data_IF_629271624579
#
_entry.id   IF_629271624579
#
_cell.length_a   1.000
_cell.length_b   1.000
_cell.length_c   1.000
_cell.angle_alpha   90.00
_cell.angle_beta   90.00
_cell.angle_gamma   90.00
#
_symmetry.space_group_name_H-M   'P 1'
#
loop_
_entity.id
_entity.type
_entity.pdbx_description
1 polymer ?
#
# COMPACT_ATOMS: atom_id res chain seq x y z
N UNK A 1 -3.59 34.71 9.23
CA UNK A 1 -2.85 32.72 9.14
C UNK A 1 -3.23 32.53 7.52
N UNK A 2 -2.28 32.15 7.06
CA UNK A 2 -2.80 31.42 5.44
C UNK A 2 -3.11 30.05 5.74
N UNK A 3 -3.98 30.01 4.70
CA UNK A 3 -4.48 28.20 4.80
C UNK A 3 -4.40 27.93 2.49
N UNK A 4 -3.62 27.17 2.63
CA UNK A 4 -3.51 26.12 1.33
C UNK A 4 -4.61 24.92 1.75
N UNK A 5 -5.59 25.24 0.31
CA UNK A 5 -6.59 24.23 0.30
C UNK A 5 -7.61 23.72 1.17
N UNK A 6 -7.72 24.87 2.27
CA UNK A 6 -8.74 24.86 3.72
C UNK A 6 -7.41 24.60 4.99
N UNK A 7 -6.70 23.22 4.62
CA UNK A 7 -6.08 22.76 5.77
C UNK A 7 -5.24 23.48 6.66
N UNK A 8 -4.59 23.36 7.89
CA UNK A 8 -4.09 24.29 8.79
C UNK A 8 -2.81 23.72 9.06
N UNK A 9 -1.70 23.48 8.18
CA UNK A 9 -0.57 23.67 8.29
C UNK A 9 0.08 24.06 9.71
N UNK A 10 1.54 23.13 10.40
CA UNK A 10 2.01 23.38 11.61
C UNK A 10 2.80 24.73 11.07
N UNK A 11 2.92 25.46 12.77
CA UNK A 11 3.81 26.52 12.14
C UNK A 11 4.98 26.31 12.38
N UNK A 12 6.07 24.99 12.41
CA UNK A 12 7.24 24.63 11.71
C UNK A 12 6.91 24.87 10.23
N UNK A 13 5.96 23.60 9.82
CA UNK A 13 6.02 23.80 8.11
C UNK A 13 5.46 24.88 7.08
N UNK A 14 4.58 25.58 7.78
CA UNK A 14 4.32 26.68 7.10
C UNK A 14 5.49 27.69 7.16
N UNK A 15 6.72 27.73 8.20
CA UNK A 15 7.70 28.41 7.49
C UNK A 15 9.04 27.64 7.03
N UNK A 16 8.70 26.44 7.00
CA UNK A 16 9.18 25.74 5.79
C UNK A 16 9.02 26.11 4.27
N UNK A 17 7.66 25.61 4.14
CA UNK A 17 6.85 25.94 3.08
C UNK A 17 7.20 27.20 2.71
N UNK A 18 7.27 28.82 3.69
CA UNK A 18 7.56 29.94 3.13
C UNK A 18 8.69 30.70 2.49
N UNK A 19 9.78 29.77 3.61
CA UNK A 19 11.26 29.72 3.17
C UNK A 19 11.58 29.38 2.05
N UNK A 20 10.69 27.80 1.26
CA UNK A 20 11.17 27.61 0.10
C UNK A 20 10.55 28.47 -0.47
N UNK A 21 9.24 29.15 -1.07
CA UNK A 21 8.51 30.21 -1.82
C UNK A 21 9.45 31.19 -1.48
N UNK A 22 10.14 31.82 -0.91
CA UNK A 22 10.93 32.90 -0.51
C UNK A 22 12.05 32.80 -1.68
N UNK A 23 12.89 31.27 -1.20
CA UNK A 23 13.78 30.44 -2.42
C UNK A 23 13.84 30.51 -3.86
N UNK A 24 12.64 30.80 -4.17
CA UNK A 24 12.16 30.83 -5.34
C UNK A 24 11.96 29.64 -6.15
N UNK A 25 11.86 28.56 -5.58
CA UNK A 25 11.97 27.31 -5.59
C UNK A 25 10.07 26.85 -6.33
N UNK A 26 9.31 28.05 -6.40
CA UNK A 26 7.82 27.86 -6.35
C UNK A 26 7.26 28.49 -8.01
N UNK A 27 7.55 28.50 -9.08
CA UNK A 27 7.07 28.81 -10.03
C UNK A 27 5.59 28.51 -10.81
N UNK A 28 5.90 26.75 -11.09
CA UNK A 28 4.56 25.90 -11.60
C UNK A 28 3.89 25.11 -10.83
N UNK A 29 3.63 25.18 -9.01
CA UNK A 29 2.50 24.20 -8.26
C UNK A 29 0.99 25.52 -8.21
N UNK A 30 1.17 25.90 -8.96
CA UNK A 30 -0.49 27.19 -9.59
C UNK A 30 -0.84 26.65 -10.73
N UNK A 31 -0.33 25.95 -11.72
CA UNK A 31 -0.22 26.53 -12.83
C UNK A 31 -0.15 25.01 -13.80
N UNK A 32 -1.22 24.02 -13.15
CA UNK A 32 -1.23 22.51 -14.30
C UNK A 32 -3.16 22.16 -14.06
N UNK A 33 -3.23 23.25 -14.89
CA UNK A 33 -4.95 23.19 -15.55
C UNK A 33 -4.05 22.84 -17.03
N UNK A 34 -5.36 21.61 -17.26
CA UNK A 34 -4.74 20.96 -19.25
C UNK A 34 -4.98 22.18 -20.05
N UNK A 35 -3.47 22.69 -20.86
CA UNK A 35 -4.29 23.82 -22.30
C UNK A 35 -3.40 22.89 -23.03
N UNK A 36 -3.20 22.84 -24.78
CA UNK A 36 -3.34 21.74 -24.91
C UNK A 36 -1.85 22.33 -25.83
N UNK A 37 -1.34 21.59 -26.81
CA UNK A 37 -0.06 21.70 -27.79
C UNK A 37 0.95 22.93 -28.27
N UNK A 38 2.03 22.54 -27.26
CA UNK A 38 3.20 23.45 -28.59
C UNK A 38 4.28 21.91 -28.41
N UNK A 39 4.66 22.07 -29.85
CA UNK A 39 5.16 21.07 -30.29
C UNK A 39 6.84 20.61 -29.50
N UNK A 40 7.27 19.68 -28.99
CA UNK A 40 8.80 19.97 -28.36
C UNK A 40 9.67 18.90 -29.11
N UNK A 41 10.64 19.30 -29.56
CA UNK A 41 11.48 18.59 -30.19
C UNK A 41 11.79 16.51 -30.57
N UNK A 42 11.84 16.29 -31.40
CA UNK A 42 11.75 14.79 -30.51
C UNK A 42 13.69 14.38 -30.18
N UNK A 43 13.76 14.53 -29.15
CA UNK A 43 15.07 13.38 -28.97
C UNK A 43 14.34 11.96 -28.72
N UNK A 44 15.05 10.74 -28.99
CA UNK A 44 14.48 9.70 -28.99
C UNK A 44 14.31 8.92 -27.79
N UNK A 45 12.99 9.33 -27.34
CA UNK A 45 12.77 8.22 -26.19
C UNK A 45 12.62 7.26 -26.40
N UNK A 46 13.50 5.99 -25.76
CA UNK A 46 13.68 4.87 -25.97
C UNK A 46 12.05 4.80 -25.57
N UNK A 47 10.84 3.87 -26.40
CA UNK A 47 9.60 3.43 -25.67
C UNK A 47 9.69 2.39 -24.72
N UNK A 48 9.06 2.49 -23.74
CA UNK A 48 8.96 1.76 -22.82
C UNK A 48 7.30 1.09 -23.05
N UNK A 49 7.30 -0.21 -22.83
CA UNK A 49 5.67 -1.01 -22.59
C UNK A 49 5.22 -0.26 -21.48
N UNK A 50 4.43 0.66 -21.92
CA UNK A 50 3.52 1.17 -20.60
C UNK A 50 2.85 0.12 -19.87
N UNK A 51 2.85 -1.20 -20.29
CA UNK A 51 2.11 -2.13 -19.10
C UNK A 51 3.21 -2.35 -18.13
N UNK A 52 4.65 -1.89 -18.80
CA UNK A 52 5.92 -2.52 -17.38
C UNK A 52 6.20 -1.09 -16.75
N UNK A 53 5.61 -0.24 -16.74
CA UNK A 53 6.01 1.38 -16.44
C UNK A 53 6.22 0.87 -14.68
N UNK A 54 7.04 1.06 -13.81
CA UNK A 54 7.33 1.31 -12.58
C UNK A 54 6.72 2.22 -11.92
N UNK A 55 7.01 3.49 -12.52
CA UNK A 55 7.13 4.96 -11.96
C UNK A 55 5.23 5.17 -12.40
N UNK A 56 4.58 4.53 -12.33
CA UNK A 56 3.61 5.38 -11.68
C UNK A 56 2.95 4.03 -10.34
N UNK A 57 3.31 4.25 -9.52
CA UNK A 57 3.27 3.51 -8.17
C UNK A 57 1.87 3.18 -7.52
N UNK A 58 1.19 1.78 -7.71
CA UNK A 58 0.06 1.94 -6.86
C UNK A 58 0.81 2.03 -5.23
N UNK A 59 1.54 2.07 -4.60
CA UNK A 59 2.26 2.14 -3.66
C UNK A 59 2.63 3.81 -3.34
N UNK A 60 2.27 4.57 -4.51
CA UNK A 60 2.13 5.94 -4.34
C UNK A 60 0.38 6.45 -3.79
N UNK A 61 -0.45 5.10 -4.04
CA UNK A 61 -1.98 6.03 -3.53
C UNK A 61 -1.97 4.84 -2.15
N UNK A 62 -1.06 4.63 -1.22
CA UNK A 62 -1.40 3.55 -0.53
C UNK A 62 -1.38 5.06 0.47
N UNK A 63 -2.55 5.18 1.06
CA UNK A 63 -2.89 5.95 2.52
C UNK A 63 -2.25 5.15 3.39
N UNK A 64 -1.66 5.78 4.57
CA UNK A 64 -0.93 5.18 5.51
C UNK A 64 -2.20 5.87 6.87
N UNK A 65 -2.02 4.67 8.09
CA UNK A 65 -2.75 4.73 9.02
C UNK A 65 -2.05 5.85 9.83
N UNK A 66 -2.58 5.70 11.18
CA UNK A 66 -2.38 7.33 11.99
C UNK A 66 -1.07 6.95 12.49
N UNK A 67 -0.52 5.74 12.75
CA UNK A 67 0.67 5.25 13.60
C UNK A 67 1.78 5.56 12.43
N UNK A 68 1.85 5.19 10.81
CA UNK A 68 2.57 5.19 10.24
C UNK A 68 2.64 6.62 9.86
N UNK A 69 1.62 7.32 9.59
CA UNK A 69 1.42 8.82 8.98
C UNK A 69 2.41 9.52 10.17
N UNK A 70 2.20 9.30 11.40
CA UNK A 70 3.07 10.16 12.28
C UNK A 70 4.81 9.42 12.30
N UNK A 71 4.82 8.50 12.29
CA UNK A 71 6.50 8.13 11.67
C UNK A 71 7.14 8.70 10.42
N UNK A 72 5.92 8.28 9.46
CA UNK A 72 6.43 8.87 8.05
C UNK A 72 6.57 10.92 8.74
N UNK A 73 5.70 11.48 9.13
CA UNK A 73 6.07 12.84 9.79
C UNK A 73 7.37 12.74 10.51
N UNK A 74 8.08 12.09 11.24
CA UNK A 74 8.59 12.26 12.29
C UNK A 74 10.53 11.94 11.30
N UNK A 75 10.16 11.08 10.39
CA UNK A 75 11.44 10.82 9.48
C UNK A 75 11.02 12.66 8.13
N UNK A 76 10.05 12.86 7.99
CA UNK A 76 10.09 13.81 6.82
C UNK A 76 10.54 15.46 7.92
N UNK A 77 10.12 15.58 9.12
CA UNK A 77 10.73 16.56 9.86
C UNK A 77 12.24 16.24 10.11
N UNK A 78 12.68 15.19 10.33
CA UNK A 78 14.22 14.68 9.97
C UNK A 78 15.26 15.43 8.76
N UNK A 79 14.52 14.77 7.79
CA UNK A 79 14.87 15.34 6.66
C UNK A 79 15.15 16.67 5.90
N UNK A 80 14.28 17.33 6.86
CA UNK A 80 13.91 18.73 6.78
C UNK A 80 14.76 19.54 7.50
N UNK A 81 15.48 18.26 9.05
CA UNK A 81 16.17 19.92 9.73
C UNK A 81 17.18 19.46 9.42
N UNK A 82 18.00 18.37 8.78
CA UNK A 82 19.06 17.93 8.13
C UNK A 82 19.76 19.01 7.65
N UNK A 83 21.20 19.14 8.37
CA UNK A 83 22.07 20.26 7.84
C UNK A 83 23.13 19.74 6.80
N UNK A 84 23.19 18.50 6.39
CA UNK A 84 24.41 18.39 5.56
C UNK A 84 24.11 17.08 4.68
N UNK A 85 24.37 16.23 3.89
CA UNK A 85 24.81 14.92 3.23
C UNK A 85 25.15 13.97 4.30
N UNK A 86 25.82 14.01 5.22
CA UNK A 86 25.68 12.74 5.98
C UNK A 86 24.86 13.02 6.77
N UNK A 87 24.16 13.86 7.58
CA UNK A 87 22.82 13.70 8.31
C UNK A 87 21.63 12.94 7.82
N UNK A 88 21.61 13.35 6.48
CA UNK A 88 20.76 13.26 5.69
C UNK A 88 20.92 11.56 5.07
N UNK A 89 22.04 11.07 4.61
CA UNK A 89 22.04 9.56 4.57
C UNK A 89 21.62 8.90 6.48
N UNK A 90 22.50 9.36 7.31
CA UNK A 90 21.59 8.50 8.66
C UNK A 90 20.13 8.59 8.84
N UNK A 91 19.77 9.96 8.37
CA UNK A 91 17.89 9.65 8.39
C UNK A 91 17.74 8.88 7.68
N UNK A 92 18.11 8.79 6.56
CA UNK A 92 17.72 7.63 5.32
C UNK A 92 17.59 6.22 5.43
N UNK A 93 19.16 6.21 6.58
CA UNK A 93 19.23 4.55 6.64
C UNK A 93 18.36 4.12 7.82
N UNK A 94 18.53 5.00 9.12
CA UNK A 94 17.06 5.02 10.05
C UNK A 94 15.44 4.50 9.70
N UNK A 95 15.16 5.78 8.38
CA UNK A 95 14.13 5.29 7.97
C UNK A 95 14.15 4.15 7.35
N UNK A 96 14.97 3.46 6.24
CA UNK A 96 14.94 2.45 5.60
C UNK A 96 15.08 0.80 7.15
N UNK A 97 15.74 1.45 7.65
CA UNK A 97 16.14 0.24 9.15
C UNK A 97 14.60 0.20 10.09
N UNK A 98 13.92 1.40 9.67
CA UNK A 98 12.73 1.12 10.82
C UNK A 98 11.23 0.26 9.75
N UNK A 99 11.41 0.60 8.22
CA UNK A 99 10.31 0.04 7.46
C UNK A 99 9.59 1.06 7.03
N UNK A 100 9.90 2.31 6.64
CA UNK A 100 9.32 3.20 6.84
C UNK A 100 8.87 3.04 4.98
N UNK A 101 7.58 3.14 4.78
CA UNK A 101 6.95 3.20 3.37
C UNK A 101 7.95 4.53 2.89
N UNK A 102 8.62 4.70 1.72
CA UNK A 102 9.08 5.64 1.21
C UNK A 102 8.67 6.42 -0.21
N UNK A 103 7.39 5.48 -0.93
CA UNK A 103 6.53 6.11 -1.84
C UNK A 103 5.34 6.76 -1.48
N UNK A 104 4.74 6.02 -0.67
CA UNK A 104 3.27 6.69 0.18
C UNK A 104 3.73 8.11 0.99
N UNK A 105 2.46 8.36 0.83
CA UNK A 105 1.90 10.34 1.14
C UNK A 105 1.65 10.35 2.37
N UNK A 106 2.36 11.21 3.31
CA UNK A 106 1.35 12.10 4.73
C UNK A 106 0.03 12.45 4.04
N UNK A 107 -0.69 12.90 5.38
CA UNK A 107 -1.88 13.45 5.13
C UNK A 107 -2.08 15.07 4.38
N UNK A 108 -0.52 15.63 3.86
CA UNK A 108 -0.07 17.15 3.26
C UNK A 108 0.48 16.58 1.78
N UNK A 109 0.76 15.30 1.09
CA UNK A 109 1.12 15.10 0.26
C UNK A 109 2.61 14.83 0.05
N UNK A 110 3.15 14.61 0.69
CA UNK A 110 4.39 13.91 0.90
C UNK A 110 4.93 13.33 1.55
N UNK A 111 5.45 12.25 0.42
CA UNK A 111 6.47 10.93 0.56
C UNK A 111 7.97 11.01 0.97
N UNK A 112 9.03 10.20 1.29
CA UNK A 112 10.08 10.41 1.87
C UNK A 112 11.07 10.43 0.82
N UNK A 113 10.88 9.63 -0.32
CA UNK A 113 11.59 9.66 -1.20
C UNK A 113 11.62 11.26 -2.22
N UNK A 114 10.25 11.92 -1.72
CA UNK A 114 9.90 13.06 -2.72
C UNK A 114 10.89 14.18 -1.62
N UNK A 115 10.46 14.39 -0.68
CA UNK A 115 11.40 15.29 0.31
C UNK A 115 12.71 15.12 0.30
N UNK A 116 13.43 14.11 0.44
CA UNK A 116 14.82 14.13 0.00
C UNK A 116 15.55 14.65 -1.28
N UNK A 117 14.86 13.87 -1.94
CA UNK A 117 14.96 14.47 -3.28
C UNK A 117 15.24 16.22 -3.34
N UNK A 118 14.13 16.64 -2.75
CA UNK A 118 13.59 18.34 -2.65
C UNK A 118 14.67 18.81 -1.67
N UNK A 119 15.68 18.02 -0.89
CA UNK A 119 16.74 18.17 0.24
C UNK A 119 18.16 18.70 -0.12
N UNK A 120 18.43 17.51 -1.39
CA UNK A 120 19.58 17.62 -2.41
C UNK A 120 19.98 18.38 -3.49
N UNK A 121 18.99 19.40 -3.54
CA UNK A 121 19.19 20.59 -4.29
C UNK A 121 19.76 21.56 -3.51
N UNK A 122 19.97 22.03 -2.79
CA UNK A 122 20.37 22.61 -1.85
C UNK A 122 22.01 22.85 -1.76
N UNK A 123 23.03 23.42 -2.28
CA UNK A 123 23.94 23.41 -2.03
C UNK A 123 25.28 22.39 -0.83
N UNK A 124 24.72 23.01 0.18
CA UNK A 124 24.89 22.30 1.67
C UNK A 124 24.92 20.42 1.53
N UNK A 125 24.06 20.25 0.60
CA UNK A 125 24.28 18.75 0.26
C UNK A 125 24.60 17.93 -0.87
N UNK A 126 25.37 18.85 -1.74
CA UNK A 126 26.16 18.58 -2.93
C UNK A 126 27.29 17.68 -2.66
N UNK A 127 27.55 16.49 -3.09
CA UNK A 127 28.79 16.24 -3.47
C UNK A 127 28.37 14.35 -3.20
N UNK A 128 29.37 13.19 -3.44
CA UNK A 128 29.26 12.11 -3.48
C UNK A 128 28.18 11.08 -3.00
N UNK A 129 28.66 11.29 -1.76
CA UNK A 129 27.32 10.63 -1.02
C UNK A 129 25.74 11.44 -1.79
N UNK A 130 24.85 11.97 -2.33
CA UNK A 130 23.82 12.27 -3.44
C UNK A 130 23.81 10.85 -3.86
N UNK A 131 24.41 10.39 -4.74
CA UNK A 131 24.40 9.21 -5.88
C UNK A 131 24.09 8.05 -4.99
N UNK A 132 25.07 7.82 -3.35
CA UNK A 132 24.82 6.62 -2.24
C UNK A 132 23.24 7.02 -2.26
N UNK A 133 22.51 8.52 -1.35
CA UNK A 133 21.08 8.28 -1.08
C UNK A 133 20.12 7.67 -2.41
N UNK A 134 20.33 8.53 -3.57
CA UNK A 134 19.54 7.97 -4.39
C UNK A 134 19.95 6.35 -4.82
N UNK A 135 21.07 6.07 -4.75
CA UNK A 135 21.23 4.34 -5.19
C UNK A 135 20.33 3.69 -3.80
N UNK A 136 20.37 3.93 -2.60
CA UNK A 136 19.63 2.89 -1.34
C UNK A 136 18.48 3.40 -1.85
N UNK A 137 18.16 4.54 -2.20
CA UNK A 137 16.05 4.37 -1.87
C UNK A 137 15.48 3.88 -2.91
N UNK A 138 16.69 3.72 -4.24
CA UNK A 138 16.29 3.54 -5.29
C UNK A 138 16.40 1.94 -5.75
N UNK A 139 16.82 1.35 -4.74
CA UNK A 139 17.30 -0.54 -4.63
C UNK A 139 16.50 -0.71 -3.78
N UNK A 140 15.54 0.30 -2.93
CA UNK A 140 14.38 -0.21 -1.77
C UNK A 140 13.05 0.48 -3.09
N UNK A 141 13.18 0.29 -4.34
CA UNK A 141 11.68 0.68 -4.96
C UNK A 141 11.01 2.41 -5.09
N UNK A 142 12.02 3.46 -4.63
CA UNK A 142 11.63 4.48 -4.67
C UNK A 142 11.38 4.69 -6.33
N UNK A 143 10.25 5.58 -5.91
CA UNK A 143 9.22 6.61 -7.27
C UNK A 143 9.82 7.84 -7.25
N UNK A 144 10.79 8.43 -7.72
CA UNK A 144 11.30 9.66 -8.34
C UNK A 144 10.76 10.67 -9.27
N UNK A 145 9.12 10.56 -9.03
CA UNK A 145 8.24 11.35 -10.19
C UNK A 145 8.33 12.54 -9.92
N UNK A 146 9.38 13.49 -9.96
CA UNK A 146 9.78 14.83 -10.05
C UNK A 146 10.56 15.46 -11.18
N UNK A 147 10.06 16.30 -11.42
CA UNK A 147 10.88 17.20 -12.79
C UNK A 147 11.75 17.79 -11.53
N UNK A 148 13.20 17.22 -12.41
CA UNK A 148 14.35 17.99 -11.32
C UNK A 148 15.91 18.44 -12.34
N UNK A 149 15.94 19.33 -11.34
CA UNK A 149 17.46 20.16 -12.13
C UNK A 149 18.40 19.06 -12.66
N UNK A 150 18.73 19.64 -13.95
CA UNK A 150 19.89 19.15 -15.04
C UNK A 150 20.89 17.53 -14.19
N UNK A 151 21.57 18.17 -13.12
CA UNK A 151 22.59 17.47 -12.71
C UNK A 151 21.95 16.65 -12.09
N UNK A 152 21.01 16.57 -10.97
CA UNK A 152 20.07 15.80 -10.09
C UNK A 152 19.91 14.82 -11.31
N UNK A 153 18.88 15.13 -12.31
CA UNK A 153 18.83 13.97 -13.35
C UNK A 153 19.65 13.00 -14.03
N UNK A 154 21.02 13.78 -14.43
CA UNK A 154 22.21 13.37 -14.60
C UNK A 154 22.36 11.92 -13.70
N UNK A 155 22.39 12.23 -12.58
CA UNK A 155 22.97 11.51 -11.36
C UNK A 155 21.90 10.31 -11.14
N UNK A 156 20.45 10.80 -11.20
CA UNK A 156 19.46 9.49 -10.98
C UNK A 156 19.03 8.47 -12.55
N UNK A 157 19.83 9.24 -13.58
CA UNK A 157 19.13 8.56 -14.53
C UNK A 157 20.87 7.61 -15.37
N UNK A 158 21.95 7.94 -14.25
CA UNK A 158 23.20 7.30 -14.15
C UNK A 158 22.62 6.24 -13.16
N UNK A 159 22.18 6.66 -11.63
CA UNK A 159 21.73 5.26 -10.54
C UNK A 159 20.90 4.24 -11.17
N UNK A 160 19.71 4.68 -11.92
CA UNK A 160 18.90 3.92 -12.41
C UNK A 160 19.48 2.88 -13.62
N UNK A 161 20.18 3.20 -14.20
CA UNK A 161 20.47 2.33 -15.14
C UNK A 161 21.62 1.27 -14.94
N UNK A 162 22.26 1.69 -13.74
CA UNK A 162 23.14 0.97 -12.76
C UNK A 162 22.69 -0.21 -11.63
N UNK A 163 21.01 -0.05 -11.62
CA UNK A 163 20.70 -0.70 -10.53
C UNK A 163 19.37 -1.38 -11.20
N UNK A 164 19.40 -1.25 -12.21
CA UNK A 164 17.85 -1.21 -13.55
C UNK A 164 17.98 -3.43 -12.92
N UNK A 165 18.62 -3.47 -13.39
CA UNK A 165 19.06 -5.26 -13.76
C UNK A 165 18.92 -5.66 -12.05
N UNK A 166 19.19 -4.71 -10.89
CA UNK A 166 18.89 -5.39 -9.82
C UNK A 166 17.54 -5.65 -9.47
N UNK A 167 16.91 -4.20 -9.59
CA UNK A 167 15.62 -3.87 -9.55
C UNK A 167 14.59 -5.16 -9.99
N UNK A 168 15.13 -5.27 -11.69
CA UNK A 168 14.56 -6.31 -11.93
C UNK A 168 14.37 -7.90 -11.89
N UNK A 169 15.79 -7.42 -11.41
CA UNK A 169 15.31 -9.16 -10.56
C UNK A 169 14.99 -9.14 -9.59
N UNK A 170 14.88 -8.60 -8.37
CA UNK A 170 13.68 -8.46 -7.82
C UNK A 170 12.46 -8.81 -7.27
N UNK A 171 11.70 -7.63 -8.58
CA UNK A 171 10.72 -7.77 -9.20
C UNK A 171 10.11 -9.03 -9.45
N UNK A 172 11.11 -9.70 -10.77
CA UNK A 172 11.03 -11.52 -11.03
C UNK A 172 11.03 -11.82 -9.94
N UNK A 173 11.72 -12.18 -9.43
CA UNK A 173 11.75 -13.02 -8.22
C UNK A 173 10.22 -13.38 -7.22
N UNK A 174 9.35 -11.76 -7.24
CA UNK A 174 8.45 -11.28 -6.29
C UNK A 174 7.11 -12.18 -7.20
N UNK A 175 7.60 -11.55 -8.90
CA UNK A 175 6.23 -12.07 -9.15
C UNK A 175 6.50 -14.08 -9.40
N UNK A 176 7.58 -14.76 -9.55
CA UNK A 176 7.60 -15.57 -9.52
C UNK A 176 6.99 -16.46 -8.18
N UNK A 177 7.54 -15.65 -7.40
CA UNK A 177 6.54 -16.31 -5.99
C UNK A 177 4.78 -15.78 -5.79
N UNK A 178 4.71 -14.77 -6.52
CA UNK A 178 3.07 -14.97 -6.96
C UNK A 178 2.48 -15.85 -7.83
N UNK A 179 3.14 -16.10 -8.47
CA UNK A 179 2.93 -17.62 -9.92
C UNK A 179 3.16 -18.78 -9.22
N UNK A 180 3.68 -19.35 -8.20
CA UNK A 180 3.43 -20.37 -7.57
C UNK A 180 2.30 -20.24 -6.41
N UNK A 181 2.00 -19.14 -5.69
CA UNK A 181 1.33 -19.07 -5.10
C UNK A 181 -0.49 -19.30 -5.85
N UNK A 182 0.02 -18.68 -6.96
CA UNK A 182 -1.37 -18.71 -7.90
C UNK A 182 -2.02 -20.03 -8.55
N UNK A 183 -3.61 -20.31 -7.60
CA UNK A 183 -4.12 -21.63 -7.73
C UNK A 183 -4.56 -21.38 -9.18
N UNK A 184 -5.28 -20.37 -9.51
CA UNK A 184 -6.52 -19.97 -10.76
C UNK A 184 -6.40 -17.94 -10.96
N UNK A 185 -5.84 -17.94 -12.17
CA UNK A 185 -5.71 -17.21 -12.82
C UNK A 185 -3.97 -16.26 -12.79
N UNK A 186 -3.76 -15.26 -12.90
CA UNK A 186 -2.63 -14.64 -13.04
C UNK A 186 -2.41 -13.43 -12.81
N UNK A 187 -0.86 -13.33 -12.21
CA UNK A 187 -0.21 -11.81 -11.67
C UNK A 187 0.09 -11.42 -12.58
N UNK A 188 -0.85 -9.87 -12.52
CA UNK A 188 -0.27 -8.83 -13.12
C UNK A 188 0.33 -7.62 -12.97
N UNK A 189 0.48 -7.58 -11.70
CA UNK A 189 1.74 -6.58 -11.44
C UNK A 189 2.59 -6.78 -10.02
N UNK A 190 3.96 -6.38 -9.92
CA UNK A 190 4.23 -6.33 -8.46
C UNK A 190 5.41 -5.00 -8.09
N UNK A 191 5.20 -4.57 -7.14
CA UNK A 191 5.93 -3.38 -7.07
C UNK A 191 6.44 -4.01 -5.75
N UNK A 192 7.93 -2.92 -5.37
CA UNK A 192 8.35 -3.13 -3.53
C UNK A 192 8.06 -1.62 -2.82
N UNK A 193 7.99 -1.63 -1.67
CA UNK A 193 8.24 0.11 -0.71
C UNK A 193 9.04 -0.69 -0.10
N UNK A 194 10.42 -0.76 0.24
CA UNK A 194 11.39 -0.61 1.47
C UNK A 194 11.54 -2.04 2.08
N UNK A 195 10.29 -2.19 2.61
CA UNK A 195 10.16 -4.17 3.46
C UNK A 195 8.66 -4.74 2.97
N UNK A 196 7.81 -3.77 2.35
CA UNK A 196 6.28 -4.43 1.84
C UNK A 196 6.43 -4.52 0.30
N UNK A 197 5.55 -5.10 0.18
CA UNK A 197 5.09 -5.22 -1.45
C UNK A 197 3.91 -5.23 -2.06
N UNK A 198 3.32 -4.80 -3.16
CA UNK A 198 2.27 -4.78 -3.49
C UNK A 198 1.98 -6.40 -4.67
N UNK A 199 1.33 -6.78 -4.74
CA UNK A 199 1.03 -8.18 -5.85
C UNK A 199 -0.46 -7.78 -6.33
N UNK A 200 -0.90 -7.59 -7.62
CA UNK A 200 -2.02 -7.23 -8.28
C UNK A 200 -2.15 -8.71 -9.05
N UNK A 201 -3.60 -8.91 -8.73
CA UNK A 201 -3.90 -10.29 -9.70
C UNK A 201 -5.25 -10.90 -9.93
N UNK A 202 -5.15 -11.25 -11.38
CA UNK A 202 -6.56 -11.08 -12.31
C UNK A 202 -8.09 -11.37 -11.28
N UNK A 203 -8.77 -10.67 -12.10
CA UNK A 203 -9.94 -10.73 -11.13
C UNK A 203 -10.83 -11.50 -10.68
N UNK A 204 -10.20 -12.55 -11.62
CA UNK A 204 -11.29 -14.10 -10.62
C UNK A 204 -9.83 -14.65 -9.84
N UNK A 205 -8.78 -14.28 -9.31
CA UNK A 205 -7.70 -15.32 -9.07
C UNK A 205 -7.74 -15.66 -7.95
N UNK A 206 -7.55 -17.16 -7.58
CA UNK A 206 -7.49 -17.79 -6.44
C UNK A 206 -5.77 -18.20 -5.85
N UNK A 207 -5.18 -17.66 -4.68
CA UNK A 207 -4.44 -17.29 -4.56
C UNK A 207 -3.72 -18.20 -2.75
N UNK A 208 -2.56 -18.39 -3.01
CA UNK A 208 -2.32 -18.94 -1.76
C UNK A 208 -1.56 -18.20 -0.80
N UNK A 209 -2.18 -17.11 -0.09
CA UNK A 209 -1.68 -16.28 0.68
C UNK A 209 -0.28 -16.46 1.37
N UNK A 210 -0.56 -17.45 1.87
CA UNK A 210 1.02 -17.77 2.90
C UNK A 210 2.11 -18.25 2.27
N UNK A 211 1.89 -19.40 0.90
CA UNK A 211 3.05 -19.24 -0.33
C UNK A 211 3.86 -17.94 -0.40
N UNK A 212 2.71 -16.63 -1.22
CA UNK A 212 2.95 -15.13 -1.59
C UNK A 212 3.72 -14.37 -0.23
N UNK A 213 3.62 -14.57 1.18
CA UNK A 213 4.12 -14.18 2.02
C UNK A 213 5.47 -14.61 2.71
N UNK A 214 5.37 -15.99 2.57
CA UNK A 214 6.39 -16.89 2.78
C UNK A 214 7.89 -16.90 1.70
N UNK A 215 7.01 -17.03 0.30
CA UNK A 215 8.22 -16.85 -0.39
C UNK A 215 8.88 -15.20 -0.70
N UNK A 216 7.92 -14.15 -0.31
CA UNK A 216 8.60 -12.81 -0.48
C UNK A 216 9.39 -12.31 0.92
N UNK A 217 9.54 -13.17 2.36
CA UNK A 217 9.98 -13.89 3.23
C UNK A 217 11.33 -13.83 2.78
N UNK A 218 11.66 -14.73 2.00
CA UNK A 218 12.61 -16.21 1.14
C UNK A 218 13.28 -15.02 0.33
N UNK A 219 12.66 -13.73 -0.40
CA UNK A 219 13.45 -13.06 -1.13
C UNK A 219 14.33 -11.44 -0.29
N UNK A 220 13.79 -12.19 1.23
CA UNK A 220 14.83 -10.79 1.99
C UNK A 220 13.95 -9.58 2.13
N UNK A 221 12.65 -9.26 1.79
CA UNK A 221 12.07 -8.14 1.77
C UNK A 221 11.51 -7.72 3.04
N UNK A 222 10.87 -8.64 4.22
CA UNK A 222 10.65 -8.41 5.18
C UNK A 222 11.82 -9.84 6.03
N UNK A 223 12.19 -8.98 7.17
CA UNK A 223 12.73 -10.06 8.01
C UNK A 223 11.33 -10.65 9.09
N UNK A 224 10.68 -10.86 8.44
CA UNK A 224 9.08 -11.57 8.73
C UNK A 224 8.61 -10.36 10.29
N UNK A 225 9.36 -9.73 10.29
CA UNK A 225 8.83 -8.20 10.98
C UNK A 225 8.09 -7.21 10.34
N UNK A 226 7.02 -7.16 10.67
CA UNK A 226 6.47 -5.65 10.20
C UNK A 226 5.57 -4.81 10.47
N UNK A 227 6.36 -4.09 11.16
CA UNK A 227 5.59 -2.92 12.21
C UNK A 227 5.25 -1.63 12.02
N UNK A 228 6.08 -1.74 10.64
CA UNK A 228 5.05 -0.07 10.01
C UNK A 228 4.36 -0.93 8.54
N UNK A 229 3.86 -0.55 8.06
CA UNK A 229 2.63 -1.16 6.85
C UNK A 229 2.50 -2.67 7.20
N UNK A 230 1.99 -3.22 6.14
CA UNK A 230 1.70 -5.06 5.45
C UNK A 230 1.95 -4.56 3.95
N UNK A 231 1.78 -5.93 3.92
CA UNK A 231 2.48 -6.58 2.42
C UNK A 231 0.73 -6.03 1.93
N UNK A 232 0.50 -5.79 0.86
CA UNK A 232 -0.85 -5.84 -0.66
C UNK A 232 -0.84 -6.90 -1.30
N UNK A 233 -2.07 -7.83 -1.33
CA UNK A 233 -2.75 -8.53 -2.07
C UNK A 233 -4.01 -8.19 -3.03
N UNK A 234 -3.55 -7.86 -4.38
CA UNK A 234 -5.41 -6.99 -4.87
C UNK A 234 -5.37 -8.39 -6.09
N UNK A 235 -7.23 -8.62 -5.70
CA UNK A 235 -7.23 -9.83 -6.50
C UNK A 235 -8.99 -8.97 -7.44
N UNK A 236 -8.89 -8.24 -8.19
CA UNK A 236 -9.56 -7.60 -9.09
C UNK A 236 -10.21 -6.26 -7.96
N UNK A 237 -11.52 -5.66 -8.25
CA UNK A 237 -11.15 -4.52 -6.73
C UNK A 237 -11.06 -4.51 -5.75
N UNK A 238 -10.70 -6.18 -5.20
CA UNK A 238 -10.29 -5.75 -3.88
C UNK A 238 -8.89 -5.59 -3.45
N UNK A 239 -8.38 -5.03 -2.39
CA UNK A 239 -7.54 -4.80 -1.69
C UNK A 239 -7.08 -5.09 -0.62
N UNK A 240 -6.12 -6.29 0.15
CA UNK A 240 -5.94 -6.37 1.51
C UNK A 240 -4.64 -6.50 1.75
N UNK A 241 -4.53 -5.92 3.22
CA UNK A 241 -3.42 -5.56 4.02
C UNK A 241 -3.26 -7.05 4.68
N UNK A 242 -1.95 -7.36 4.65
CA UNK A 242 -1.43 -8.31 5.66
C UNK A 242 0.05 -8.36 6.28
N UNK A 243 -0.10 -8.37 7.46
CA UNK A 243 1.45 -7.85 8.36
C UNK A 243 1.80 -9.19 8.52
N UNK A 244 3.32 -9.46 8.64
CA UNK A 244 4.00 -10.58 9.36
C UNK A 244 4.21 -10.29 10.40
N UNK A 245 3.69 -10.80 11.52
CA UNK A 245 4.57 -10.79 12.97
C UNK A 245 6.13 -11.88 13.10
N UNK A 246 6.49 -11.28 14.07
CA UNK A 246 7.87 -12.20 14.83
C UNK A 246 8.05 -13.43 14.65
N UNK A 247 6.44 -13.68 15.27
CA UNK A 247 6.87 -15.34 15.40
C UNK A 247 6.08 -16.07 14.03
N UNK A 248 5.71 -15.18 12.75
CA UNK A 248 5.67 -15.88 11.40
C UNK A 248 4.17 -15.78 11.41
N UNK A 249 3.77 -15.65 12.21
CA UNK A 249 1.77 -15.49 11.65
C UNK A 249 1.79 -14.19 10.23
N UNK A 250 0.36 -14.36 10.26
CA UNK A 250 -0.33 -13.86 8.98
C UNK A 250 -1.38 -13.28 9.49
N UNK A 251 -1.28 -11.57 9.59
CA UNK A 251 -2.08 -10.83 10.07
C UNK A 251 -2.99 -10.42 8.93
N UNK A 252 -4.24 -10.47 8.46
CA UNK A 252 -5.19 -9.99 8.04
C UNK A 252 -5.74 -8.26 8.93
N UNK A 253 -5.22 -6.74 8.60
CA UNK A 253 -5.68 -5.96 9.20
C UNK A 253 -6.21 -4.86 8.11
N UNK A 254 -6.68 -4.87 7.34
CA UNK A 254 -7.45 -3.94 6.59
C UNK A 254 -7.46 -4.75 5.31
N UNK A 255 -8.62 -3.74 4.27
CA UNK A 255 -9.13 -4.00 3.28
C UNK A 255 -9.70 -3.02 2.91
N UNK A 256 -9.99 -2.90 1.17
CA UNK A 256 -10.23 -2.01 0.68
C UNK A 256 -11.90 -1.61 0.47
N UNK A 257 -12.38 -0.11 0.49
CA UNK A 257 -13.55 0.29 0.80
C UNK A 257 -14.65 -0.68 -0.43
N UNK A 258 -16.02 -1.24 0.70
CA UNK A 258 -16.64 -2.14 -0.20
C UNK A 258 -16.19 -3.06 -0.94
N UNK A 259 -14.93 -3.70 -0.52
CA UNK A 259 -14.48 -4.90 -0.86
C UNK A 259 -15.18 -5.82 0.15
N UNK A 260 -14.86 -7.43 -0.33
CA UNK A 260 -14.40 -7.94 0.64
C UNK A 260 -13.70 -9.96 -0.12
N UNK A 261 -13.11 -10.82 0.42
CA UNK A 261 -12.79 -11.67 0.16
C UNK A 261 -13.30 -13.36 0.91
N UNK A 262 -13.21 -14.20 0.10
CA UNK A 262 -13.13 -16.17 1.12
C UNK A 262 -12.12 -15.94 1.63
N UNK A 263 -11.98 -16.50 2.68
CA UNK A 263 -10.96 -17.44 3.13
C UNK A 263 -10.72 -18.75 3.09
N UNK A 264 -10.54 -19.73 2.85
CA UNK A 264 -11.19 -21.35 2.88
C UNK A 264 -10.01 -21.75 3.65
N UNK A 265 -9.97 -21.93 4.92
CA UNK A 265 -9.14 -23.58 5.72
C UNK A 265 -9.57 -24.90 5.25
N UNK A 266 -8.54 -25.24 5.11
CA UNK A 266 -8.82 -26.72 5.13
C UNK A 266 -8.85 -27.53 6.41
N UNK A 267 -9.47 -27.80 7.12
CA UNK A 267 -9.92 -28.89 8.24
C UNK A 267 -10.43 -30.41 8.17
N UNK A 268 -10.31 -31.32 9.11
CA UNK A 268 -10.64 -32.17 9.50
C UNK A 268 -12.01 -32.70 8.70
N UNK A 269 -12.61 -31.94 8.72
CA UNK A 269 -14.21 -32.06 8.12
C UNK A 269 -14.35 -31.91 6.73
N UNK A 270 -13.21 -31.19 6.48
CA UNK A 270 -13.43 -30.60 4.85
C UNK A 270 -13.60 -29.05 4.60
N UNK A 271 -13.29 -28.23 3.91
CA UNK A 271 -12.90 -27.09 3.40
C UNK A 271 -13.76 -26.20 3.90
N UNK A 272 -13.39 -25.14 4.73
CA UNK A 272 -14.17 -24.17 5.99
C UNK A 272 -13.42 -22.80 5.17
N UNK A 273 -15.31 -22.12 4.93
CA UNK A 273 -14.79 -20.67 4.30
C UNK A 273 -15.61 -19.52 5.20
N UNK A 274 -14.91 -18.72 5.33
CA UNK A 274 -14.99 -17.71 6.11
C UNK A 274 -15.20 -16.33 4.83
N UNK A 275 -16.19 -15.37 4.89
CA UNK A 275 -16.03 -14.44 4.49
C UNK A 275 -15.99 -13.19 5.00
N UNK A 276 -14.58 -12.33 4.65
CA UNK A 276 -14.23 -11.04 5.56
C UNK A 276 -14.48 -9.99 4.26
N UNK A 277 -15.33 -8.90 4.85
CA UNK A 277 -15.84 -8.26 4.10
C UNK A 277 -15.72 -6.66 4.94
N UNK A 278 -16.22 -5.63 3.88
CA UNK A 278 -15.75 -4.18 4.76
C UNK A 278 -17.52 -3.78 5.15
N UNK A 279 -17.78 -2.97 6.39
CA UNK A 279 -19.07 -2.88 7.06
C UNK A 279 -19.06 -1.38 6.14
N UNK A 280 -20.16 -1.18 5.53
CA UNK A 280 -20.38 0.00 4.86
C UNK A 280 -21.75 0.81 5.87
N UNK A 281 -21.54 0.31 6.72
CA UNK A 281 -22.59 0.96 8.32
C UNK A 281 -21.63 1.66 8.92
N UNK A 282 -20.89 0.40 9.59
CA UNK A 282 -19.58 1.44 10.84
C UNK A 282 -18.06 0.71 10.16
N UNK A 283 -17.80 2.22 9.23
CA UNK A 283 -17.10 1.88 8.44
C UNK A 283 -15.25 1.47 8.84
N UNK A 284 -15.39 1.55 9.86
CA UNK A 284 -13.84 1.10 11.01
C UNK A 284 -13.68 -0.07 11.22
N UNK A 285 -14.78 -1.40 10.83
CA UNK A 285 -14.97 -2.48 10.82
C UNK A 285 -15.02 -3.38 9.84
N UNK A 286 -14.26 -4.60 9.77
CA UNK A 286 -14.59 -5.63 8.60
C UNK A 286 -15.08 -6.87 9.26
N UNK A 287 -16.02 -7.29 9.20
CA UNK A 287 -17.33 -7.94 9.19
C UNK A 287 -15.82 -9.70 8.71
N UNK A 288 -17.07 -10.76 9.37
CA UNK A 288 -16.26 -11.94 9.56
C UNK A 288 -17.90 -12.50 9.98
N UNK A 289 -17.96 -13.82 8.71
CA UNK A 289 -19.04 -14.61 8.69
C UNK A 289 -18.35 -16.09 8.15
N UNK A 290 -18.80 -17.19 8.89
CA UNK A 290 -18.65 -18.12 8.35
C UNK A 290 -20.03 -18.74 7.49
N UNK A 291 -19.50 -19.58 6.53
CA UNK A 291 -20.40 -19.87 5.44
C UNK A 291 -21.42 -20.91 5.69
N UNK A 292 -20.66 -21.60 6.50
CA UNK A 292 -21.16 -23.47 7.54
C UNK A 292 -21.20 -23.12 8.86
N UNK A 293 -21.99 -22.56 9.29
CA UNK A 293 -22.44 -22.76 10.66
C UNK A 293 -22.17 -24.07 11.57
N UNK A 294 -23.12 -24.87 10.80
CA UNK A 294 -22.72 -26.33 11.17
C UNK A 294 -21.74 -27.24 11.76
N UNK A 295 -20.95 -27.22 10.11
CA UNK A 295 -19.78 -27.52 10.39
C UNK A 295 -18.68 -26.79 11.21
N UNK A 296 -18.31 -25.25 11.49
CA UNK A 296 -18.24 -24.16 12.81
C UNK A 296 -18.20 -25.24 13.88
N UNK A 297 -19.58 -25.02 14.08
CA UNK A 297 -19.44 -25.53 15.67
C UNK A 297 -19.18 -27.01 15.63
N UNK A 298 -19.15 -28.29 14.89
CA UNK A 298 -18.54 -29.11 15.09
C UNK A 298 -17.17 -29.02 15.62
N UNK A 299 -16.66 -28.46 14.51
CA UNK A 299 -14.91 -28.21 14.98
C UNK A 299 -14.89 -28.03 16.12
N UNK A 300 -15.63 -26.67 16.60
CA UNK A 300 -15.38 -26.18 18.14
C UNK A 300 -15.51 -27.56 19.01
N UNK A 301 -16.19 -28.67 18.83
CA UNK A 301 -17.05 -29.26 19.50
C UNK A 301 -15.73 -30.63 19.45
N UNK A 302 -14.97 -30.56 18.71
CA UNK A 302 -13.53 -31.28 18.41
C UNK A 302 -12.74 -30.54 18.97
N UNK A 303 -12.90 -29.16 19.07
CA UNK A 303 -11.39 -28.40 20.00
C UNK A 303 -10.32 -28.17 18.87
N UNK A 304 -10.99 -28.33 17.59
CA UNK A 304 -9.57 -28.15 16.05
C UNK A 304 -9.28 -26.39 15.97
N UNK A 305 -8.19 -26.35 15.92
CA UNK A 305 -7.33 -24.81 15.91
C UNK A 305 -7.03 -24.64 14.48
N UNK A 306 -8.27 -23.76 13.76
CA UNK A 306 -8.84 -23.62 12.76
C UNK A 306 -7.69 -21.97 12.37
N UNK A 307 -6.92 -22.32 11.11
CA UNK A 307 -6.10 -21.37 11.32
C UNK A 307 -5.12 -21.12 11.36
N UNK A 308 -4.53 -22.45 12.01
CA UNK A 308 -2.68 -22.03 12.69
C UNK A 308 -1.80 -21.25 11.91
N UNK A 309 -1.54 -20.27 12.75
CA UNK A 309 -0.53 -18.89 11.87
C UNK A 309 -1.79 -18.04 11.28
N UNK A 310 -2.68 -17.90 11.19
CA UNK A 310 -3.51 -17.14 10.90
C UNK A 310 -4.26 -15.74 11.93
N UNK A 311 -4.12 -14.56 11.65
CA UNK A 311 -4.71 -13.25 12.42
C UNK A 311 -6.04 -12.22 11.84
N UNK A 312 -6.78 -12.35 12.20
CA UNK A 312 -8.00 -11.16 11.99
C UNK A 312 -7.81 -9.85 12.77
N UNK A 313 -6.91 -8.53 12.52
CA UNK A 313 -7.11 -7.47 13.17
C UNK A 313 -6.07 -7.82 14.80
N UNK A 314 -5.07 -9.15 14.44
CA UNK A 314 -4.81 -9.37 15.58
C UNK A 314 -5.10 -10.73 16.47
N UNK A 315 -6.56 -10.95 16.21
CA UNK A 315 -7.04 -11.95 17.48
C UNK A 315 -6.76 -13.44 16.71
N UNK A 316 -7.08 -14.63 16.64
CA UNK A 316 -6.95 -15.68 16.46
C UNK A 316 -8.37 -16.34 15.48
N UNK A 317 -8.54 -16.71 14.66
CA UNK A 317 -9.76 -16.91 14.10
C UNK A 317 -11.05 -17.50 14.69
N UNK A 318 -10.93 -18.20 15.72
CA UNK A 318 -11.85 -18.16 16.62
C UNK A 318 -12.33 -17.15 17.40
N UNK A 319 -11.46 -16.26 17.78
CA UNK A 319 -11.93 -14.62 18.62
C UNK A 319 -12.64 -13.93 17.68
N UNK A 320 -11.94 -14.06 16.11
CA UNK A 320 -12.45 -13.12 15.02
C UNK A 320 -13.79 -13.47 14.39
N UNK A 321 -14.09 -14.92 14.60
CA UNK A 321 -15.58 -15.25 14.01
C UNK A 321 -16.21 -15.02 15.18
N UNK A 322 -15.98 -15.69 16.78
CA UNK A 322 -17.18 -14.90 18.03
C UNK A 322 -17.54 -14.14 18.16
N UNK A 323 -16.64 -12.96 17.69
CA UNK A 323 -17.00 -11.44 17.92
C UNK A 323 -17.73 -11.18 16.53
N UNK A 324 -17.85 -11.94 15.25
CA UNK A 324 -18.10 -11.41 14.31
C UNK A 324 -17.56 -10.36 13.29
N UNK A 325 -16.13 -9.80 14.03
CA UNK A 325 -15.63 -8.46 13.31
C UNK A 325 -14.14 -8.12 14.08
N UNK A 326 -13.84 -7.14 13.31
CA UNK A 326 -12.38 -6.44 13.34
C UNK A 326 -12.34 -5.41 12.99
N UNK A 327 -11.71 -4.32 14.42
CA UNK A 327 -11.38 -3.06 13.82
C UNK A 327 -10.24 -2.85 12.41
N UNK A 328 -10.44 -2.10 11.76
CA UNK A 328 -9.37 -2.05 10.44
C UNK A 328 -8.44 -1.02 10.74
N UNK A 329 -7.28 -0.77 10.32
CA UNK A 329 -5.89 -0.14 10.34
C UNK A 329 -6.43 1.30 10.51
N UNK A 330 -7.70 1.45 9.19
CA UNK A 330 -8.44 2.85 9.13
C UNK A 330 -7.29 3.41 7.68
N UNK A 331 -7.09 2.60 6.89
CA UNK A 331 -6.32 2.54 5.47
C UNK A 331 -6.93 3.30 4.19
N UNK A 332 -8.28 3.05 4.32
CA UNK A 332 -8.68 3.50 2.71
C UNK A 332 -9.95 4.65 3.34
N UNK A 333 -10.10 5.20 4.21
CA UNK A 333 -10.81 6.21 4.32
C UNK A 333 -11.43 6.53 5.57
N UNK A 334 -12.13 7.82 6.36
CA UNK A 334 -11.86 8.51 5.28
C UNK A 334 -11.49 9.98 5.77
N UNK A 335 -12.20 11.44 6.48
CA UNK A 335 -13.67 12.07 6.64
C UNK A 335 -13.81 13.11 5.17
N UNK A 336 -14.57 13.06 4.08
CA UNK A 336 -15.08 13.97 3.27
C UNK A 336 -16.85 13.81 3.19
N UNK A 337 -17.48 13.07 4.22
CA UNK A 337 -18.74 13.14 4.02
C UNK A 337 -19.61 13.84 3.77
N UNK A 338 -19.74 14.46 3.07
CA UNK A 338 -21.12 15.34 2.33
C UNK A 338 -21.48 13.93 0.80
N UNK A 339 -22.45 13.32 1.34
CA UNK A 339 -23.36 12.80 0.44
C UNK A 339 -24.64 13.65 -0.35
N UNK A 340 -24.05 14.12 -1.14
CA UNK A 340 -25.02 14.97 -1.85
C UNK A 340 -25.00 14.34 -3.55
N UNK A 341 -24.99 13.29 -3.60
CA UNK A 341 -25.33 13.06 -4.72
C UNK A 341 -25.89 11.21 -4.46
N UNK A 342 -26.17 10.52 -5.69
CA UNK A 342 -26.94 9.15 -5.58
C UNK A 342 -25.80 8.28 -6.02
N UNK A 343 -25.39 7.15 -5.77
CA UNK A 343 -25.04 6.07 -6.32
C UNK A 343 -25.62 4.85 -6.58
N UNK A 344 -26.06 4.20 -7.59
CA UNK A 344 -27.04 2.37 -7.39
C UNK A 344 -25.94 1.49 -8.37
N UNK A 345 -25.84 0.75 -7.98
CA UNK A 345 -25.40 -1.01 -8.81
C UNK A 345 -25.27 -1.80 -7.43
N UNK A 346 -26.60 -2.82 -7.65
CA UNK A 346 -26.80 -4.31 -7.14
C UNK A 346 -27.49 -5.00 -8.00
N UNK A 347 -27.59 -6.56 -8.46
CA UNK A 347 -27.68 -7.34 -8.86
C UNK A 347 -26.78 -8.41 -9.06
N UNK A 348 -26.76 -9.85 -8.61
CA UNK A 348 -27.56 -10.06 -8.07
C UNK A 348 -26.46 -11.31 -7.00
N UNK A 349 -27.20 -11.71 -5.74
CA UNK A 349 -27.06 -12.81 -5.30
C UNK A 349 -28.89 -13.14 -4.22
N UNK A 350 -28.90 -14.90 -4.38
CA UNK A 350 -29.76 -15.07 -3.29
C UNK A 350 -31.02 -14.48 -3.11
N UNK A 351 -32.09 -14.19 -4.53
CA UNK A 351 -33.54 -13.78 -4.19
C UNK A 351 -34.08 -16.03 -4.63
N UNK A 352 -34.28 -16.41 -3.12
CA UNK A 352 -34.91 -17.73 -2.89
C UNK A 352 -34.70 -18.26 -1.25
N UNK A 353 -36.30 -17.76 -0.89
CA UNK A 353 -36.75 -18.44 0.11
C UNK A 353 -38.38 -17.67 0.93
N UNK A 354 -39.39 -17.88 0.33
CA UNK A 354 -40.14 -18.43 -0.04
C UNK A 354 -41.01 -18.25 1.23
N UNK A 355 -42.24 -17.47 1.35
CA UNK A 355 -43.85 -17.81 2.41
C UNK A 355 -44.63 -17.77 1.65
N UNK A 356 -45.47 -18.28 2.41
CA UNK A 356 -46.88 -18.81 1.71
C UNK A 356 -48.21 -18.85 2.68
N UNK A 357 -49.56 -18.42 2.41
CA UNK A 357 -50.40 -19.24 1.14
C UNK A 357 -51.07 -18.55 0.36
N UNK A 358 -52.57 -18.08 0.11
CA UNK A 358 -53.44 -18.65 0.68
C UNK A 358 -54.63 -18.48 -0.19
N UNK A 359 -55.48 -19.37 -0.62
CA UNK A 359 -56.17 -19.34 -1.82
C UNK A 359 -57.34 -17.82 -1.88
N UNK A 360 -58.15 -17.96 -2.88
CA UNK A 360 -59.44 -17.02 -2.86
C UNK A 360 -59.97 -18.25 -4.66
N UNK A 361 -61.26 -18.26 -4.37
CA UNK A 361 -62.22 -19.21 -5.35
C UNK A 361 -62.73 -17.71 -6.51
N UNK A 362 -62.95 -17.98 -7.51
CA UNK A 362 -64.11 -18.52 -8.12
C UNK A 362 -63.37 -19.06 -9.53
#
# INVERSE_FOLDING_TARGET
MKKINGKKLSSKMLKAVERIAKEGLLPNFIKAVPTANKKISKLPVLEYPEELNPFRSALCKIRLNEYENMKLNEFLEKTIAARNVNELSKVIDEALDLGIRINACNKDGFSLANVTMFKMYRDEFKGNKQEDIIRKLALNGADFNVQVDKKITEIHQKVQKEIEPQIYSKLKKLREVGEDATIEGTVEDVEIDNKTFYIEFSHSCIVDVAKVVEGAKNLGLSKGDLNLGGNIIKIGDGEVEVKTGKDGKRNYVDISDNSGFAVTFYTSLGELNLMVYHDTAEYNQVQIEVEDEEMWNELQKIGEIIGQGCLFGGMSVKEAVEKGSFTRCGRWGDPNSKSSETFSWMNKLKNNKTTSVTPTMD
#
